data_IF_063334514798
#
_entry.id   IF_063334514798
#
_cell.length_a   1.000
_cell.length_b   1.000
_cell.length_c   1.000
_cell.angle_alpha   90.00
_cell.angle_beta   90.00
_cell.angle_gamma   90.00
#
_symmetry.space_group_name_H-M   'P 1'
#
loop_
_entity.id
_entity.type
_entity.pdbx_description
1 polymer ?
#
# COMPACT_ATOMS: atom_id res chain seq x y z
N UNK A 1 -24.49 1.52 -3.60
CA UNK A 1 -23.95 2.76 -4.13
C UNK A 1 -22.47 2.04 -4.50
N UNK A 2 -22.09 1.42 -5.85
CA UNK A 2 -20.72 0.45 -5.60
C UNK A 2 -20.04 1.93 -5.59
N UNK A 3 -19.13 1.71 -4.90
CA UNK A 3 -18.00 2.76 -4.61
C UNK A 3 -16.93 2.37 -5.94
N UNK A 4 -17.36 2.76 -6.65
CA UNK A 4 -16.16 2.80 -7.97
C UNK A 4 -14.83 3.21 -6.97
N UNK A 5 -14.14 2.75 -6.63
CA UNK A 5 -12.37 3.43 -5.77
C UNK A 5 -12.03 3.91 -7.27
N UNK A 6 -12.19 5.05 -7.30
CA UNK A 6 -11.32 5.32 -9.03
C UNK A 6 -9.88 4.96 -8.31
N UNK A 7 -8.85 4.76 -9.47
CA UNK A 7 -7.40 4.67 -10.13
C UNK A 7 -6.72 5.69 -9.10
N UNK A 8 -7.41 6.70 -9.19
CA UNK A 8 -6.84 8.33 -8.09
C UNK A 8 -6.69 7.87 -6.87
N UNK A 9 -7.93 7.08 -6.40
CA UNK A 9 -8.34 7.12 -4.76
C UNK A 9 -6.91 5.98 -4.12
N UNK A 10 -7.49 5.04 -5.15
CA UNK A 10 -6.53 3.52 -4.84
C UNK A 10 -4.83 3.93 -5.03
N UNK A 11 -4.40 5.12 -5.48
CA UNK A 11 -3.07 5.28 -5.89
C UNK A 11 -2.54 6.23 -4.73
N UNK A 12 -3.75 6.78 -4.23
CA UNK A 12 -3.62 7.67 -3.47
C UNK A 12 -3.52 6.98 -2.29
N UNK A 13 -4.21 6.02 -1.30
CA UNK A 13 -3.64 5.51 -0.36
C UNK A 13 -2.86 4.55 -0.26
N UNK A 14 -2.54 4.13 -1.68
CA UNK A 14 -0.65 3.36 -1.43
C UNK A 14 0.34 4.32 -1.62
N UNK A 15 0.19 5.53 -1.79
CA UNK A 15 1.04 6.59 -1.63
C UNK A 15 1.10 6.94 0.10
N UNK A 16 0.01 7.09 0.86
CA UNK A 16 0.02 7.60 1.83
C UNK A 16 0.48 6.07 3.26
N UNK A 17 0.44 5.01 2.21
CA UNK A 17 0.75 3.56 3.06
C UNK A 17 2.78 4.20 2.69
N UNK A 18 3.03 4.27 1.87
CA UNK A 18 4.14 4.12 1.22
C UNK A 18 5.17 5.62 2.54
N UNK A 19 4.49 6.75 1.98
CA UNK A 19 4.94 7.89 3.06
C UNK A 19 5.04 7.20 4.63
N UNK A 20 4.19 6.63 4.95
CA UNK A 20 4.39 6.42 6.91
C UNK A 20 5.34 5.53 7.09
N UNK A 21 5.55 4.32 5.53
CA UNK A 21 6.87 3.45 5.99
C UNK A 21 8.06 4.46 5.64
N UNK A 22 8.09 4.88 4.88
CA UNK A 22 9.37 5.91 4.96
C UNK A 22 9.44 6.96 5.98
N UNK A 23 9.02 7.19 7.06
CA UNK A 23 8.99 7.84 8.03
C UNK A 23 8.94 7.24 9.15
N UNK A 24 8.47 5.78 9.26
CA UNK A 24 8.68 4.99 10.03
C UNK A 24 9.97 4.28 10.01
N UNK A 25 10.68 3.90 8.74
CA UNK A 25 12.07 3.54 8.61
C UNK A 25 12.95 4.84 9.22
N UNK A 26 12.96 5.49 8.95
CA UNK A 26 13.59 7.20 9.24
C UNK A 26 13.37 7.16 11.10
N UNK A 27 12.25 7.08 11.74
CA UNK A 27 11.77 6.87 12.64
C UNK A 27 12.90 5.89 13.06
N UNK A 28 12.80 4.59 13.45
CA UNK A 28 13.52 3.33 13.91
C UNK A 28 14.70 3.53 13.33
N UNK A 29 15.47 3.80 12.01
CA UNK A 29 16.91 3.82 11.86
C UNK A 29 17.21 2.54 11.14
N UNK A 30 16.18 1.56 11.20
CA UNK A 30 16.26 0.25 10.44
C UNK A 30 14.71 -0.21 9.39
N UNK A 31 15.40 -0.91 8.58
CA UNK A 31 14.48 -1.65 8.29
C UNK A 31 13.85 -2.87 8.61
N UNK A 32 14.99 -3.42 9.33
CA UNK A 32 14.78 -4.95 10.14
C UNK A 32 13.70 -4.91 11.35
N UNK A 33 13.13 -3.33 11.86
CA UNK A 33 12.32 -3.50 13.04
C UNK A 33 11.10 -4.11 12.34
N UNK A 34 10.37 -4.85 13.52
CA UNK A 34 8.83 -5.67 13.08
C UNK A 34 7.73 -4.70 12.62
N UNK A 35 8.28 -3.44 13.34
CA UNK A 35 6.81 -2.37 12.76
C UNK A 35 6.72 -1.94 11.00
N UNK A 36 8.46 -1.85 10.91
CA UNK A 36 8.82 -2.05 9.65
C UNK A 36 8.11 -2.69 8.54
N UNK A 37 8.96 -3.79 9.17
CA UNK A 37 8.26 -5.43 8.40
C UNK A 37 6.97 -4.99 8.64
N UNK A 38 5.77 -5.12 9.23
CA UNK A 38 5.23 -5.57 9.33
C UNK A 38 3.84 -4.21 8.30
N UNK A 39 4.44 -3.03 8.47
CA UNK A 39 4.12 -1.97 7.26
C UNK A 39 4.55 -2.40 5.92
N UNK A 40 5.58 -2.77 5.41
CA UNK A 40 5.55 -3.53 4.10
C UNK A 40 5.24 -4.54 3.78
N UNK A 41 5.17 -5.36 4.92
CA UNK A 41 4.04 -6.46 4.01
C UNK A 41 2.60 -5.49 4.18
N UNK A 42 1.93 -5.07 4.66
CA UNK A 42 0.72 -4.65 4.68
C UNK A 42 0.38 -3.77 3.10
N UNK A 43 1.64 -3.23 2.86
CA UNK A 43 1.68 -2.38 1.47
C UNK A 43 2.06 -3.73 0.43
N UNK A 44 2.60 -4.31 0.80
CA UNK A 44 2.85 -5.27 -0.80
C UNK A 44 1.62 -6.08 -0.62
N UNK A 45 0.73 -6.45 0.09
CA UNK A 45 -0.49 -7.25 0.13
C UNK A 45 -1.68 -6.12 -0.68
N UNK A 46 -1.65 -4.72 -0.05
CA UNK A 46 -2.61 -3.90 -0.72
C UNK A 46 -2.10 -3.39 -2.35
N UNK A 47 -1.08 -3.47 -2.56
CA UNK A 47 -0.12 -3.88 -4.18
C UNK A 47 -0.83 -4.74 -4.94
N UNK A 48 -1.24 -5.68 -4.37
CA UNK A 48 -1.60 -7.54 -4.96
C UNK A 48 -2.91 -7.06 -5.15
N UNK A 49 -3.64 -7.00 -4.07
CA UNK A 49 -5.07 -6.75 -4.03
C UNK A 49 -5.34 -5.92 -5.15
N UNK A 50 -4.34 -4.82 -5.59
CA UNK A 50 -5.11 -3.64 -6.23
C UNK A 50 -5.13 -4.34 -8.11
N UNK A 51 -3.54 -4.88 -8.29
CA UNK A 51 -3.10 -5.40 -9.07
C UNK A 51 -3.92 -6.43 -9.87
N UNK A 52 -4.64 -7.64 -8.48
CA UNK A 52 -5.79 -7.98 -9.71
C UNK A 52 -7.04 -7.66 -9.59
N UNK A 53 -7.55 -6.49 -8.62
CA UNK A 53 -8.67 -5.77 -8.96
C UNK A 53 -8.34 -5.64 -11.01
N UNK A 54 -7.48 -4.92 -10.78
CA UNK A 54 -7.07 -3.82 -11.78
C UNK A 54 -7.33 -5.48 -13.13
N UNK A 55 -6.80 -6.03 -12.85
CA UNK A 55 -5.89 -7.23 -13.82
C UNK A 55 -7.71 -8.00 -14.29
N UNK A 56 -8.53 -8.14 -13.71
CA UNK A 56 -9.75 -8.35 -12.89
C UNK A 56 -10.78 -7.88 -14.30
N UNK A 57 -10.71 -6.37 -14.06
CA UNK A 57 -11.65 -5.69 -15.25
C UNK A 57 -11.02 -5.08 -16.59
N UNK A 58 -10.49 -6.45 -16.73
CA UNK A 58 -9.45 -6.39 -17.76
C UNK A 58 -9.97 -7.50 -18.77
N UNK A 59 -10.73 -8.61 -18.15
CA UNK A 59 -11.90 -9.64 -18.88
C UNK A 59 -12.64 -9.97 -19.11
#
# INVERSE_FOLDING_TARGET
>A
MQSYQTEDELHTDAENLRKKLVELVCKEGTFSSLAVLEMSQQLDEYIVHMQKRIKSYKH
#
